data_IF_384649720001
#
_entry.id   IF_384649720001
#
_cell.length_a   1.000
_cell.length_b   1.000
_cell.length_c   1.000
_cell.angle_alpha   90.00
_cell.angle_beta   90.00
_cell.angle_gamma   90.00
#
_symmetry.space_group_name_H-M   'P 1'
#
loop_
_entity.id
_entity.type
_entity.pdbx_description
1 polymer ?
#
# COMPACT_ATOMS: atom_id res chain seq x y z
N UNK A 1 -5.84 12.16 -4.50
CA UNK A 1 -5.30 10.95 -5.10
C UNK A 1 -5.26 11.09 -6.42
N UNK A 2 -3.56 10.50 -6.52
CA UNK A 2 -3.19 10.72 -7.90
C UNK A 2 -3.07 9.13 -8.22
N UNK A 3 -3.25 8.70 -9.75
CA UNK A 3 -2.82 7.54 -10.44
C UNK A 3 -1.63 7.75 -11.06
N UNK A 4 0.02 7.34 -10.18
CA UNK A 4 1.13 7.07 -11.32
C UNK A 4 1.80 6.17 -12.07
N UNK A 5 0.84 5.14 -11.50
CA UNK A 5 1.20 4.08 -13.00
C UNK A 5 0.01 3.35 -12.91
N UNK A 6 -0.21 2.65 -14.29
CA UNK A 6 -1.16 2.13 -14.62
C UNK A 6 -0.74 0.28 -15.61
N UNK A 7 -1.20 -0.63 -15.60
CA UNK A 7 -0.33 -1.67 -16.25
C UNK A 7 -1.48 -2.98 -16.34
N UNK A 8 -1.98 -3.19 -17.71
CA UNK A 8 -2.80 -4.46 -17.59
C UNK A 8 -1.91 -5.50 -17.27
N UNK A 9 -2.89 -6.32 -16.21
CA UNK A 9 -1.87 -7.18 -15.32
C UNK A 9 -2.80 -8.71 -15.75
N UNK A 10 -2.54 -9.81 -16.21
CA UNK A 10 -3.49 -10.83 -16.03
C UNK A 10 -4.95 -10.69 -15.62
N UNK A 11 -5.72 -9.64 -17.18
CA UNK A 11 -6.99 -9.43 -17.54
C UNK A 11 -7.17 -8.42 -16.56
N UNK A 12 -6.93 -7.96 -15.56
CA UNK A 12 -6.97 -7.03 -14.54
C UNK A 12 -6.12 -5.56 -14.72
N UNK A 13 -5.90 -4.60 -13.70
CA UNK A 13 -5.10 -3.79 -13.60
C UNK A 13 -4.05 -3.98 -12.12
N UNK A 14 -2.72 -3.81 -12.40
CA UNK A 14 -1.58 -3.32 -11.35
C UNK A 14 -2.05 -1.69 -11.79
N UNK A 15 -2.18 -1.28 -10.53
CA UNK A 15 -2.32 0.65 -10.37
C UNK A 15 -1.13 0.83 -8.83
N UNK A 16 -0.52 1.82 -9.41
CA UNK A 16 0.25 2.91 -7.97
C UNK A 16 -0.49 3.93 -7.47
N UNK A 17 -1.15 4.57 -6.90
CA UNK A 17 -1.66 5.32 -6.06
C UNK A 17 -0.30 6.20 -5.56
N UNK A 18 -0.43 7.85 -6.03
CA UNK A 18 -0.24 8.36 -4.90
C UNK A 18 -0.97 9.39 -4.08
N UNK A 19 -1.13 9.60 -3.18
CA UNK A 19 -2.00 10.93 -2.14
C UNK A 19 -1.08 11.85 -0.93
N UNK A 20 -1.91 12.56 -0.66
CA UNK A 20 -1.44 13.36 0.81
C UNK A 20 -2.11 12.50 1.85
N UNK A 21 -1.43 11.94 2.42
CA UNK A 21 -1.80 10.89 4.19
C UNK A 21 -2.16 11.62 5.23
N UNK A 22 -3.57 12.14 5.79
CA UNK A 22 -3.89 12.84 6.89
C UNK A 22 -3.57 12.79 8.04
N UNK A 23 -3.71 11.25 8.08
CA UNK A 23 -2.68 10.55 8.92
C UNK A 23 -1.73 10.98 9.98
N UNK A 24 -0.70 10.65 8.57
CA UNK A 24 1.01 10.74 8.25
C UNK A 24 1.51 11.96 8.36
N UNK A 25 0.45 12.78 8.04
CA UNK A 25 0.97 14.49 7.39
C UNK A 25 2.23 14.11 6.55
N UNK A 26 2.46 13.43 5.76
CA UNK A 26 3.30 13.25 4.35
C UNK A 26 2.22 12.25 3.08
N UNK A 27 3.28 12.73 2.22
CA UNK A 27 2.99 11.85 0.45
C UNK A 27 2.79 10.87 0.97
N UNK A 28 2.28 10.04 0.39
CA UNK A 28 2.20 8.62 0.98
C UNK A 28 1.86 7.79 -0.45
N UNK A 29 2.36 6.71 -0.77
CA UNK A 29 2.07 5.33 -2.26
C UNK A 29 1.55 4.20 -1.49
N UNK A 30 0.74 3.65 -2.43
CA UNK A 30 0.29 2.21 -2.30
C UNK A 30 0.13 1.37 -4.00
N UNK A 31 0.81 0.46 -4.22
CA UNK A 31 -0.12 -0.29 -5.28
C UNK A 31 -1.30 -0.99 -4.73
N UNK A 32 -1.99 -1.31 -6.06
CA UNK A 32 -3.25 -2.05 -6.15
C UNK A 32 -3.34 -3.01 -7.46
N UNK A 33 -4.05 -3.93 -6.99
CA UNK A 33 -4.34 -4.73 -8.44
C UNK A 33 -5.45 -5.31 -8.18
N UNK A 34 -6.24 -4.73 -9.28
CA UNK A 34 -7.70 -5.03 -9.47
C UNK A 34 -8.00 -6.39 -10.15
N UNK A 35 -8.59 -7.21 -9.94
CA UNK A 35 -8.57 -8.49 -10.32
C UNK A 35 -10.32 -8.07 -11.99
N UNK A 36 -10.09 -8.93 -13.02
CA UNK A 36 -10.98 -8.73 -13.87
C UNK A 36 -12.28 -7.85 -13.61
N UNK A 37 -12.70 -9.18 -12.08
CA UNK A 37 -14.36 -9.44 -11.44
C UNK A 37 -14.43 -7.95 -11.18
N UNK A 38 -13.32 -7.29 -10.54
CA UNK A 38 -13.36 -5.63 -10.49
C UNK A 38 -14.46 -4.50 -11.36
N UNK A 39 -13.67 -5.26 -12.60
CA UNK A 39 -13.86 -4.20 -13.56
C UNK A 39 -16.23 -4.43 -14.41
N UNK A 40 -16.42 -3.22 -14.30
CA UNK A 40 -18.09 -3.33 -14.39
C UNK A 40 -18.35 -4.41 -15.91
N UNK A 41 -17.78 -4.56 -17.06
CA UNK A 41 -18.05 -5.15 -17.74
C UNK A 41 -17.85 -6.50 -17.92
N UNK A 42 -16.85 -7.33 -16.71
CA UNK A 42 -16.69 -8.28 -16.76
C UNK A 42 -18.24 -9.41 -16.41
N UNK A 43 -18.26 -10.40 -17.11
CA UNK A 43 -19.89 -11.34 -16.60
C UNK A 43 -20.03 -11.44 -15.38
N UNK A 44 -18.48 -11.73 -14.72
CA UNK A 44 -18.58 -12.02 -12.75
C UNK A 44 -18.34 -10.53 -12.02
N UNK A 45 -18.66 -9.68 -12.61
CA UNK A 45 -18.61 -8.13 -11.38
C UNK A 45 -19.11 -8.73 -10.33
N UNK A 46 -18.18 -7.98 -9.55
CA UNK A 46 -19.53 -7.54 -8.31
C UNK A 46 -18.27 -7.16 -7.35
N UNK A 47 -18.62 -7.63 -5.84
CA UNK A 47 -17.30 -7.07 -4.61
C UNK A 47 -16.38 -8.30 -4.68
N UNK A 48 -15.06 -7.66 -4.48
CA UNK A 48 -14.31 -7.96 -4.67
C UNK A 48 -13.42 -8.22 -3.42
N UNK A 49 -13.07 -9.20 -2.51
CA UNK A 49 -12.22 -9.20 -1.37
C UNK A 49 -11.16 -8.41 -1.52
N UNK A 50 -10.83 -7.52 -0.73
CA UNK A 50 -9.52 -6.71 -0.60
C UNK A 50 -7.90 -7.89 0.54
N UNK A 51 -6.71 -7.75 -0.14
CA UNK A 51 -5.47 -8.60 1.05
C UNK A 51 -4.98 -7.53 0.84
N UNK A 52 -4.74 -7.26 2.23
CA UNK A 52 -3.52 -5.67 2.27
C UNK A 52 -2.65 -6.64 3.01
N UNK A 53 -1.37 -6.35 1.71
CA UNK A 53 -0.13 -6.94 2.11
C UNK A 53 0.93 -6.28 2.46
N UNK A 54 0.82 -6.24 3.34
CA UNK A 54 2.14 -5.57 4.33
C UNK A 54 3.77 -6.40 4.24
N UNK A 55 4.25 -5.44 3.46
CA UNK A 55 5.79 -5.48 3.36
C UNK A 55 6.52 -5.22 4.49
N UNK A 56 7.98 -5.85 4.61
CA UNK A 56 8.56 -5.92 5.75
C UNK A 56 9.81 -4.75 5.34
N UNK A 57 10.80 -5.02 6.47
CA UNK A 57 11.96 -4.20 6.49
C UNK A 57 13.03 -3.96 5.30
N UNK A 58 13.06 -2.36 4.74
CA UNK A 58 13.47 -2.32 3.93
C UNK A 58 12.57 -1.99 2.70
N UNK A 59 11.28 -3.21 2.63
CA UNK A 59 10.21 -2.74 1.42
C UNK A 59 9.86 -1.16 1.21
N UNK A 60 8.57 -1.35 0.19
CA UNK A 60 8.06 0.00 -0.22
C UNK A 60 6.98 -0.83 -1.00
N UNK A 61 5.73 0.22 -1.52
CA UNK A 61 4.68 -0.65 -2.21
C UNK A 61 5.42 -1.30 -3.75
N UNK A 62 6.58 -1.49 -4.04
CA UNK A 62 6.88 -1.89 -5.39
C UNK A 62 7.47 -3.16 -4.92
N UNK A 63 8.05 -3.63 -3.59
CA UNK A 63 8.62 -5.11 -3.76
C UNK A 63 7.35 -6.29 -3.88
N UNK A 64 6.71 -5.93 -3.47
CA UNK A 64 5.81 -7.48 -3.36
C UNK A 64 4.86 -7.62 -4.76
N UNK A 65 5.18 -6.23 -5.57
CA UNK A 65 3.83 -6.72 -6.63
C UNK A 65 4.61 -6.70 -7.87
N UNK A 66 6.31 -6.61 -7.36
CA UNK A 66 7.73 -7.27 -8.37
C UNK A 66 7.71 -8.47 -8.97
N UNK A 67 7.91 -8.73 -6.96
CA UNK A 67 8.41 -10.30 -7.08
C UNK A 67 7.77 -11.85 -6.74
N UNK A 68 6.32 -11.50 -6.08
CA UNK A 68 5.91 -12.44 -5.26
C UNK A 68 5.13 -13.50 -6.87
N UNK A 69 4.54 -12.63 -7.87
CA UNK A 69 3.95 -13.41 -8.90
C UNK A 69 2.46 -13.71 -8.25
N UNK A 70 2.26 -12.39 -7.45
CA UNK A 70 0.32 -13.26 -6.43
C UNK A 70 -0.63 -13.05 -7.82
N UNK A 71 -0.65 -11.78 -8.42
CA UNK A 71 -1.35 -10.92 -9.41
C UNK A 71 -2.28 -12.42 -10.28
N UNK A 72 -1.65 -13.40 -10.83
CA UNK A 72 -2.36 -14.18 -11.62
C UNK A 72 -3.29 -15.17 -10.57
N UNK A 73 -2.79 -15.40 -9.27
CA UNK A 73 -3.49 -16.08 -8.34
C UNK A 73 -4.60 -15.32 -8.01
N UNK A 74 -4.24 -14.09 -7.92
CA UNK A 74 -5.53 -12.82 -7.58
C UNK A 74 -6.46 -12.77 -8.77
N UNK A 75 -5.93 -12.87 -10.08
CA UNK A 75 -7.46 -12.91 -10.81
C UNK A 75 -8.13 -14.12 -11.05
N UNK A 76 -7.40 -15.21 -10.54
CA UNK A 76 -8.36 -16.50 -10.71
C UNK A 76 -9.05 -16.34 -9.27
N UNK A 77 -8.92 -15.87 -8.62
CA UNK A 77 -9.96 -16.39 -7.08
C UNK A 77 -10.76 -14.90 -6.92
N UNK A 78 -10.38 -13.86 -7.94
CA UNK A 78 -11.45 -12.51 -7.94
C UNK A 78 -10.82 -11.68 -6.37
N UNK A 79 -9.70 -11.63 -6.23
CA UNK A 79 -8.83 -10.81 -5.26
C UNK A 79 -8.29 -9.57 -5.53
N UNK A 80 -8.65 -8.38 -4.75
CA UNK A 80 -7.65 -7.09 -5.18
C UNK A 80 -6.75 -7.20 -3.97
N UNK A 81 -5.55 -6.87 -4.37
CA UNK A 81 -4.09 -6.68 -3.41
C UNK A 81 -3.89 -5.35 -3.65
N UNK A 82 -4.04 -5.07 -2.32
CA UNK A 82 -3.20 -3.33 -1.69
C UNK A 82 -1.71 -3.78 -1.08
N UNK A 83 -0.99 -3.14 -1.11
CA UNK A 83 0.05 -3.25 -0.74
C UNK A 83 0.76 -1.90 -0.61
N UNK A 84 0.55 -1.07 0.52
CA UNK A 84 1.51 0.20 1.26
C UNK A 84 3.02 0.09 1.12
N UNK A 85 3.49 1.24 1.08
CA UNK A 85 4.86 1.53 1.22
C UNK A 85 4.73 1.25 2.76
N UNK A 86 5.60 0.80 3.24
CA UNK A 86 6.18 0.73 4.62
C UNK A 86 6.26 1.33 5.93
N UNK A 87 6.47 2.94 5.42
CA UNK A 87 6.46 3.80 6.37
C UNK A 87 6.33 4.80 6.01
N UNK A 88 5.67 6.36 6.60
CA UNK A 88 6.19 7.57 6.36
C UNK A 88 7.21 7.55 5.66
N UNK A 89 7.24 8.55 4.51
CA UNK A 89 8.25 9.25 3.74
C UNK A 89 8.50 10.86 3.13
N UNK A 90 9.25 11.36 3.17
CA UNK A 90 9.54 12.73 3.05
C UNK A 90 10.42 13.21 3.80
N UNK A 91 11.18 14.63 3.43
CA UNK A 91 12.09 14.89 3.90
C UNK A 91 12.05 15.48 5.47
N UNK A 92 10.88 16.10 6.20
CA UNK A 92 10.33 16.81 7.27
C UNK A 92 9.92 15.46 8.12
N UNK A 93 10.26 14.03 7.12
CA UNK A 93 9.59 13.05 8.24
C UNK A 93 10.91 12.42 8.98
N UNK A 94 10.94 12.56 10.35
CA UNK A 94 12.17 11.68 11.09
C UNK A 94 12.78 10.30 10.65
N UNK A 95 14.42 10.14 10.66
CA UNK A 95 14.68 9.17 10.40
C UNK A 95 16.03 8.69 11.07
N UNK A 96 16.37 7.53 10.79
CA UNK A 96 17.54 6.89 11.68
C UNK A 96 18.57 6.40 10.53
N UNK A 97 20.01 6.41 11.54
CA UNK A 97 21.38 5.64 10.73
C UNK A 97 21.09 4.55 10.49
N UNK A 98 20.54 3.73 11.33
CA UNK A 98 19.88 2.80 11.15
C UNK A 98 19.16 1.92 10.23
N UNK A 99 19.30 0.99 9.57
CA UNK A 99 17.63 0.49 8.31
C UNK A 99 17.13 -0.38 8.67
N UNK A 100 16.93 -0.44 10.08
CA UNK A 100 16.03 -0.77 10.94
C UNK A 100 14.87 -0.07 12.13
N UNK A 101 15.32 1.09 11.95
CA UNK A 101 14.45 2.21 12.30
C UNK A 101 14.27 3.15 11.62
N UNK A 102 12.50 3.73 11.86
CA UNK A 102 12.81 5.25 11.00
C UNK A 102 12.22 4.50 9.52
N UNK A 103 12.52 5.38 8.59
CA UNK A 103 12.37 5.03 7.06
C UNK A 103 12.68 3.94 6.49
N UNK A 104 11.07 3.16 5.94
CA UNK A 104 11.33 1.37 5.72
C UNK A 104 11.30 0.30 6.66
N UNK A 105 11.82 0.90 7.87
CA UNK A 105 11.72 -0.13 8.84
C UNK A 105 10.45 -1.07 8.86
N UNK A 106 9.23 -0.62 8.38
CA UNK A 106 8.25 -1.37 8.52
C UNK A 106 7.40 -1.70 9.92
N UNK A 107 7.17 -1.38 10.59
CA UNK A 107 6.31 -0.86 11.73
C UNK A 107 5.05 -0.70 11.52
N UNK A 108 4.20 -1.18 11.39
CA UNK A 108 2.51 -0.95 11.37
C UNK A 108 2.15 -0.53 12.99
N UNK A 109 2.45 -0.08 13.41
CA UNK A 109 2.16 0.51 14.53
C UNK A 109 1.93 2.26 14.77
N UNK A 110 1.35 2.86 16.11
CA UNK A 110 1.34 4.13 16.18
C UNK A 110 2.89 4.65 17.11
N UNK A 111 3.14 4.89 16.87
CA UNK A 111 4.97 5.85 17.55
C UNK A 111 3.80 6.20 19.14
N UNK A 112 4.66 6.48 19.63
CA UNK A 112 3.90 7.37 20.69
C UNK A 112 5.09 8.42 21.11
N UNK A 113 6.58 8.44 21.21
CA UNK A 113 7.19 9.31 21.57
C UNK A 113 8.00 9.74 20.48
N UNK A 114 8.51 10.88 20.74
CA UNK A 114 8.83 11.89 19.99
C UNK A 114 10.07 11.24 19.33
N UNK A 115 11.14 11.63 18.21
CA UNK A 115 10.32 12.30 17.19
C UNK A 115 9.44 11.42 16.38
N UNK A 116 8.71 10.49 16.45
CA UNK A 116 8.24 9.19 15.85
C UNK A 116 6.72 9.40 15.64
N UNK A 117 6.34 10.10 17.10
CA UNK A 117 5.13 9.73 17.06
C UNK A 117 4.33 10.69 15.90
N UNK A 118 4.82 12.04 15.73
CA UNK A 118 4.42 12.80 14.89
C UNK A 118 4.02 12.63 13.12
N UNK A 119 5.07 11.18 12.49
CA UNK A 119 4.38 10.58 11.60
C UNK A 119 4.04 9.15 11.08
N UNK A 120 4.60 8.62 12.26
CA UNK A 120 4.57 7.21 12.36
C UNK A 120 3.24 6.67 13.07
N UNK A 121 2.60 6.80 12.64
CA UNK A 121 1.25 6.13 12.78
C UNK A 121 0.34 5.41 11.85
N UNK A 122 1.50 3.83 11.49
CA UNK A 122 1.01 3.06 10.32
C UNK A 122 -0.04 2.36 11.02
N UNK A 123 -0.30 2.16 12.36
CA UNK A 123 -1.52 1.52 12.01
C UNK A 123 -2.88 1.99 12.06
N UNK A 124 -3.47 3.39 12.42
CA UNK A 124 -4.48 4.08 12.09
C UNK A 124 -4.28 4.34 10.50
N UNK A 125 -3.36 4.48 9.82
CA UNK A 125 -3.27 4.71 8.39
C UNK A 125 -3.91 3.53 7.43
N UNK A 126 -3.38 2.10 8.01
CA UNK A 126 -3.69 0.64 7.74
C UNK A 126 -4.97 0.89 7.52
N UNK A 127 -5.44 0.33 8.87
CA UNK A 127 -7.05 0.04 9.40
C UNK A 127 -8.20 1.27 9.28
N UNK A 128 -7.67 2.95 8.97
CA UNK A 128 -8.64 3.72 9.01
C UNK A 128 -8.53 4.49 7.44
N UNK A 129 -7.23 4.96 7.52
CA UNK A 129 -7.21 6.18 6.33
C UNK A 129 -7.18 5.00 4.55
N UNK A 130 -6.34 3.97 4.93
CA UNK A 130 -6.16 3.15 3.41
C UNK A 130 -7.30 2.89 3.17
N UNK A 131 -8.13 1.95 3.73
CA UNK A 131 -9.41 1.65 2.94
C UNK A 131 -10.62 2.35 3.01
N UNK A 132 -10.14 3.87 3.43
CA UNK A 132 -11.29 4.61 3.04
C UNK A 132 -11.25 5.07 1.64
N UNK A 133 -9.93 5.13 1.01
CA UNK A 133 -9.42 5.67 -0.32
C UNK A 133 -10.12 4.91 -1.56
#
# INVERSE_FOLDING_TARGET
MQRIEHRACFGGWQDVYEHASATLGCTMRFAIYLPPQADVSHPQHGPVPVLYWLSGLTCNEQNFITKAGAQRYAAEHGIAIVCPDTSPRGDDVADAEGYDLGKGAGFYVNATQAPWAAHYRMHDYVVEELPAL
#
